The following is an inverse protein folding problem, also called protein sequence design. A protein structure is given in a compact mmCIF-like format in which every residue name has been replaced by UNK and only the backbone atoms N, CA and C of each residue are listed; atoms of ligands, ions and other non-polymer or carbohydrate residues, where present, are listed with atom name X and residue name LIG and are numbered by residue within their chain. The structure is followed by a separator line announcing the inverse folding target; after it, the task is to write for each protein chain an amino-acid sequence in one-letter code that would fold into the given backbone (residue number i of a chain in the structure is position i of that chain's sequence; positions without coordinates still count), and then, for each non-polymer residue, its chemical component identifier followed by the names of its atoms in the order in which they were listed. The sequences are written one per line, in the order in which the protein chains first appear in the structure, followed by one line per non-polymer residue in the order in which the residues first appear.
data_IF_945061989718
#
_entry.id   IF_945061989718
#
_cell.length_a   1.000
_cell.length_b   1.000
_cell.length_c   1.000
_cell.angle_alpha   90.00
_cell.angle_beta   90.00
_cell.angle_gamma   90.00
#
_symmetry.space_group_name_H-M   'P 1'
#
loop_
_entity.id
_entity.type
_entity.pdbx_description
1 polymer ?
#
# COMPACT_ATOMS: atom_id res chain seq x y z
N UNK A 1 10.20 18.78 0.78
CA UNK A 1 9.59 17.91 -0.02
C UNK A 1 8.14 17.10 0.77
N UNK A 2 6.62 17.24 0.12
CA UNK A 2 5.55 16.81 0.95
C UNK A 2 4.85 15.76 0.68
N UNK A 3 4.78 14.91 1.29
CA UNK A 3 3.55 14.05 1.14
C UNK A 3 2.60 14.31 0.98
N UNK A 4 1.16 13.99 0.10
CA UNK A 4 -0.01 14.30 0.48
C UNK A 4 -1.07 12.69 0.24
N UNK A 5 -1.72 12.54 1.51
CA UNK A 5 -2.75 11.36 1.01
C UNK A 5 -3.01 11.16 2.32
N UNK A 6 -4.15 9.95 2.99
CA UNK A 6 -4.28 9.65 4.14
C UNK A 6 -3.03 8.23 4.29
N UNK A 7 -2.43 7.77 5.94
CA UNK A 7 -2.02 6.46 6.08
C UNK A 7 -2.62 5.42 6.17
N UNK A 8 -4.00 5.25 6.13
CA UNK A 8 -5.03 4.18 5.83
C UNK A 8 -4.68 3.43 4.66
N UNK A 9 -4.34 4.85 3.47
CA UNK A 9 -4.16 4.18 2.01
C UNK A 9 -2.72 3.04 2.24
N UNK A 10 -2.26 2.24 1.75
CA UNK A 10 -1.47 1.79 1.67
C UNK A 10 -0.43 1.83 0.64
N UNK A 11 -0.89 2.71 -0.21
CA UNK A 11 0.36 3.29 -1.62
C UNK A 11 0.86 4.12 -0.97
N UNK A 12 0.05 5.10 0.14
CA UNK A 12 0.80 6.23 1.11
C UNK A 12 1.63 5.70 1.89
N UNK A 13 1.22 4.84 2.52
CA UNK A 13 1.98 4.42 3.88
C UNK A 13 2.98 3.88 3.41
N UNK A 14 3.01 3.08 2.01
CA UNK A 14 4.42 2.48 1.90
C UNK A 14 5.53 3.33 1.38
N UNK A 15 5.09 4.48 0.76
CA UNK A 15 5.94 5.84 0.16
C UNK A 15 6.25 6.05 1.41
N UNK A 16 5.39 7.07 2.41
CA UNK A 16 5.85 7.24 3.83
C UNK A 16 7.31 6.74 4.56
N UNK A 17 7.06 5.52 4.86
CA UNK A 17 7.99 4.24 5.71
C UNK A 17 9.22 4.12 4.48
N UNK A 18 9.17 4.77 3.28
CA UNK A 18 10.20 4.13 2.25
C UNK A 18 11.06 5.70 2.23
N UNK A 19 10.40 6.89 2.38
CA UNK A 19 11.06 8.11 3.17
C UNK A 19 12.07 7.87 3.67
N UNK A 20 11.75 7.59 4.84
CA UNK A 20 11.66 7.68 5.98
C UNK A 20 13.26 6.59 6.14
N UNK A 21 13.09 5.58 5.81
CA UNK A 21 14.38 4.57 5.24
C UNK A 21 15.55 5.28 4.26
N UNK A 22 15.10 5.85 3.62
CA UNK A 22 15.74 6.18 2.60
C UNK A 22 16.44 7.38 3.06
N UNK A 23 16.31 8.25 4.26
CA UNK A 23 16.53 9.37 5.26
C UNK A 23 16.29 10.69 4.22
N UNK A 24 14.97 10.48 3.71
CA UNK A 24 14.58 11.81 3.15
C UNK A 24 13.71 12.53 3.50
N UNK A 25 14.00 13.88 4.23
CA UNK A 25 13.06 14.24 5.32
C UNK A 25 11.62 14.91 4.24
N UNK A 26 10.65 14.91 4.91
CA UNK A 26 9.55 15.66 3.94
C UNK A 26 8.16 15.46 5.11
N UNK A 27 7.10 16.84 4.77
CA UNK A 27 6.19 17.00 5.41
C UNK A 27 5.17 15.79 5.33
N UNK A 28 4.14 15.88 6.14
CA UNK A 28 2.77 14.87 5.68
C UNK A 28 1.84 15.64 5.65
N UNK A 29 0.90 15.63 4.59
CA UNK A 29 -0.22 16.10 4.60
C UNK A 29 -1.01 15.27 4.64
N UNK A 30 -2.28 15.11 5.59
CA UNK A 30 -3.10 14.05 5.80
C UNK A 30 -4.23 14.63 5.29
N UNK A 31 -4.41 14.31 3.61
CA UNK A 31 -5.79 14.61 3.08
C UNK A 31 -6.24 13.84 2.44
N UNK A 32 -7.44 13.39 2.83
CA UNK A 32 -8.41 12.82 1.88
C UNK A 32 -8.76 13.24 0.59
N UNK A 33 -9.06 11.90 -0.47
CA UNK A 33 -9.25 11.96 -1.84
C UNK A 33 -10.55 11.58 -1.39
N UNK A 34 -11.50 11.42 -0.74
CA UNK A 34 -13.18 11.54 -0.60
C UNK A 34 -13.55 12.67 -0.30
N UNK A 35 -13.42 13.02 1.47
CA UNK A 35 -13.95 13.85 2.20
C UNK A 35 -13.29 15.43 1.81
N UNK A 36 -11.83 15.36 1.26
CA UNK A 36 -10.92 16.50 1.09
C UNK A 36 -11.05 17.11 -0.27
N UNK A 37 -11.73 16.55 -1.24
CA UNK A 37 -11.84 16.46 -2.68
C UNK A 37 -10.97 18.01 -3.14
N UNK A 38 -11.98 18.78 -3.01
CA UNK A 38 -11.62 20.23 -3.04
C UNK A 38 -10.04 20.88 -2.80
N UNK A 39 -9.39 20.53 -1.45
CA UNK A 39 -8.22 20.71 -0.89
C UNK A 39 -7.20 20.06 -1.67
N UNK A 40 -7.10 18.28 -1.96
CA UNK A 40 -6.69 17.49 -2.69
C UNK A 40 -6.33 18.39 -4.29
N UNK A 41 -7.75 18.64 -4.66
CA UNK A 41 -7.17 18.74 -6.36
C UNK A 41 -6.87 20.16 -6.43
N UNK A 42 -6.78 21.30 -5.56
CA UNK A 42 -5.69 21.99 -5.79
C UNK A 42 -4.43 21.84 -5.93
N UNK A 43 -3.85 20.75 -5.20
CA UNK A 43 -2.37 20.06 -5.19
C UNK A 43 -2.50 19.51 -6.01
N UNK A 44 -3.27 18.70 -6.97
CA UNK A 44 -3.21 17.77 -7.74
C UNK A 44 -4.38 17.37 -8.06
N UNK A 45 -4.94 18.12 -9.65
CA UNK A 45 -6.11 17.73 -10.12
C UNK A 45 -6.83 16.40 -10.56
N UNK A 46 -5.83 15.29 -10.20
CA UNK A 46 -5.74 14.25 -10.64
C UNK A 46 -6.69 13.44 -9.72
N UNK A 47 -6.37 14.09 -8.37
CA UNK A 47 -7.03 13.47 -7.05
C UNK A 47 -6.63 12.06 -6.54
N UNK A 48 -5.39 11.83 -6.92
CA UNK A 48 -4.76 10.43 -6.64
C UNK A 48 -3.32 10.30 -5.34
N UNK A 49 -3.60 9.97 -4.26
CA UNK A 49 -2.93 9.93 -3.22
C UNK A 49 -2.14 8.47 -3.74
N UNK A 50 -0.73 8.12 -3.43
CA UNK A 50 -0.06 9.17 -2.83
C UNK A 50 0.40 10.26 -3.70
N UNK A 51 0.30 11.50 -3.42
CA UNK A 51 0.67 12.59 -4.15
C UNK A 51 2.07 12.91 -3.51
N UNK A 52 3.43 13.13 -4.65
CA UNK A 52 4.64 13.84 -3.58
C UNK A 52 4.91 15.37 -4.32
N UNK A 53 4.19 16.53 -3.57
CA UNK A 53 5.20 17.33 -4.09
C UNK A 53 6.68 17.95 -3.78
N UNK A 54 7.46 18.10 -4.86
CA UNK A 54 8.79 18.58 -4.45
C UNK A 54 9.28 20.11 -4.27
N UNK A 55 10.99 19.95 -3.93
CA UNK A 55 11.31 20.98 -3.33
C UNK A 55 11.04 22.18 -4.47
N UNK A 56 11.05 22.21 -6.24
CA UNK A 56 10.86 22.42 -7.16
C UNK A 56 9.39 23.17 -7.68
N UNK A 57 8.32 22.37 -6.93
CA UNK A 57 7.20 22.52 -6.67
C UNK A 57 6.75 21.42 -8.00
N UNK A 58 7.43 20.57 -8.49
CA UNK A 58 7.23 19.43 -9.27
C UNK A 58 6.21 18.48 -8.54
N UNK A 59 5.17 18.13 -9.30
CA UNK A 59 3.98 17.38 -8.47
C UNK A 59 3.97 15.56 -8.95
N UNK A 60 4.17 14.39 -8.07
CA UNK A 60 4.47 13.44 -8.74
C UNK A 60 3.30 12.55 -8.08
N UNK A 61 2.81 11.69 -8.81
CA UNK A 61 1.78 10.45 -8.60
C UNK A 61 2.30 9.27 -8.82
N UNK A 62 1.71 8.24 -8.35
CA UNK A 62 1.67 6.38 -8.31
C UNK A 62 2.73 6.14 -7.17
N UNK A 63 2.73 5.34 -6.32
CA UNK A 63 3.39 5.03 -5.26
C UNK A 63 4.93 4.96 -5.53
N UNK A 64 4.65 3.63 -6.86
CA UNK A 64 6.64 3.11 -7.55
C UNK A 64 6.66 4.04 -8.10
N UNK A 65 6.18 4.75 -8.76
CA UNK A 65 7.36 6.15 -9.62
C UNK A 65 7.94 7.35 -8.57
N UNK A 66 7.24 7.11 -7.47
CA UNK A 66 7.45 8.23 -6.53
C UNK A 66 8.39 7.43 -5.63
N UNK A 67 8.37 6.30 -5.48
CA UNK A 67 9.79 5.49 -4.52
C UNK A 67 10.75 5.39 -5.62
N UNK A 68 10.47 5.04 -6.95
CA UNK A 68 12.26 5.25 -8.28
C UNK A 68 12.36 6.41 -8.32
N UNK A 69 11.74 7.78 -7.80
CA UNK A 69 12.57 9.13 -8.14
C UNK A 69 13.15 9.26 -6.84
N UNK A 70 12.80 8.91 -5.77
CA UNK A 70 13.36 8.94 -4.32
C UNK A 70 14.65 8.42 -4.35
N UNK A 71 14.95 7.34 -4.42
CA UNK A 71 15.80 6.15 -4.47
C UNK A 71 16.80 6.61 -5.63
N UNK A 72 16.57 7.39 -7.04
CA UNK A 72 16.96 7.85 -7.74
C UNK A 72 17.78 8.97 -7.58
N UNK A 73 16.79 10.03 -6.46
CA UNK A 73 17.37 11.12 -5.62
C UNK A 73 18.53 10.67 -4.87
N UNK A 74 17.95 10.26 -3.78
CA UNK A 74 18.98 9.53 -2.55
C UNK A 74 20.46 8.87 -2.83
N UNK A 75 20.45 8.36 -4.03
CA UNK A 75 21.50 7.47 -4.61
C UNK A 75 21.37 6.07 -3.75
N UNK A 76 20.30 5.85 -2.81
CA UNK A 76 19.76 4.72 -2.37
C UNK A 76 19.13 3.72 -3.01
N UNK A 77 19.32 2.44 -2.61
CA UNK A 77 17.73 1.42 -3.29
C UNK A 77 17.57 0.99 -2.23
N UNK A 78 16.20 0.73 -1.60
CA UNK A 78 15.85 -0.51 -0.87
C UNK A 78 14.93 -1.76 -2.11
N UNK A 79 16.11 -1.97 -3.06
CA UNK A 79 16.30 -3.25 -3.75
C UNK A 79 17.33 -4.11 -3.58
N UNK A 80 17.39 -5.26 -4.04
CA UNK A 80 19.12 -5.88 -3.83
C UNK A 80 19.56 -5.80 -5.28
N UNK A 81 20.58 -5.31 -5.33
CA UNK A 81 21.48 -5.30 -6.40
C UNK A 81 21.64 -6.68 -6.95
N UNK A 82 21.80 -7.40 -5.83
CA UNK A 82 21.67 -9.42 -7.13
C UNK A 82 20.68 -9.06 -7.94
N UNK A 83 20.50 -9.53 -9.12
CA UNK A 83 19.59 -9.68 -10.58
C UNK A 83 18.83 -11.17 -9.74
N UNK A 84 18.96 -12.17 -8.97
CA UNK A 84 18.23 -12.82 -8.97
C UNK A 84 17.08 -13.07 -8.20
N UNK A 85 17.91 -12.42 -6.72
CA UNK A 85 17.05 -11.86 -5.53
C UNK A 85 16.21 -10.79 -6.51
N UNK A 86 16.69 -9.63 -6.84
CA UNK A 86 15.86 -8.82 -7.30
C UNK A 86 14.28 -9.02 -7.95
N UNK A 87 14.62 -9.77 -8.80
CA UNK A 87 13.64 -10.84 -9.75
C UNK A 87 12.23 -11.25 -8.64
N UNK A 88 12.52 -11.90 -7.55
CA UNK A 88 11.77 -12.20 -6.55
C UNK A 88 11.18 -11.31 -5.76
N UNK A 89 11.93 -10.17 -5.69
CA UNK A 89 11.70 -8.89 -4.94
C UNK A 89 10.16 -8.10 -5.94
N UNK A 90 10.62 -7.82 -7.29
CA UNK A 90 9.33 -7.56 -8.20
C UNK A 90 8.42 -8.66 -8.03
N UNK A 91 8.71 -9.30 -8.62
CA UNK A 91 7.43 -10.59 -8.45
C UNK A 91 6.72 -10.33 -7.15
N UNK A 92 7.11 -10.32 -5.69
CA UNK A 92 6.37 -10.32 -4.26
C UNK A 92 5.81 -8.80 -4.34
N UNK A 93 6.41 -7.74 -4.82
CA UNK A 93 5.89 -6.60 -5.30
C UNK A 93 4.98 -6.22 -6.01
N UNK A 94 4.97 -6.83 -7.27
CA UNK A 94 3.54 -6.79 -8.25
C UNK A 94 2.50 -8.07 -7.71
N UNK A 95 2.91 -8.82 -6.93
CA UNK A 95 1.54 -9.90 -6.49
C UNK A 95 0.85 -8.55 -5.08
N UNK A 96 1.59 -8.16 -4.37
CA UNK A 96 1.17 -7.43 -3.27
C UNK A 96 -0.06 -6.26 -4.13
N UNK A 97 0.78 -5.59 -4.99
CA UNK A 97 0.14 -3.81 -5.83
C UNK A 97 -1.10 -4.92 -5.93
N UNK A 98 -1.31 -5.73 -7.09
CA UNK A 98 -2.50 -6.31 -8.01
C UNK A 98 -3.10 -6.52 -6.56
N UNK A 99 -2.87 -7.66 -6.20
CA UNK A 99 -4.13 -7.80 -5.01
C UNK A 99 -4.25 -6.71 -3.99
N UNK A 100 -3.82 -5.27 -3.82
CA UNK A 100 -4.02 -4.06 -3.33
C UNK A 100 -5.52 -3.80 -4.11
N UNK A 101 -4.69 -3.68 -4.92
CA UNK A 101 -5.32 -2.87 -6.51
C UNK A 101 -6.77 -3.17 -6.19
N UNK A 102 -6.99 -4.68 -6.27
CA UNK A 102 -8.35 -5.62 -6.38
C UNK A 102 -8.96 -5.11 -4.46
N UNK A 103 -8.66 -5.15 -3.88
CA UNK A 103 -8.91 -5.06 -2.44
C UNK A 103 -9.58 -3.59 -2.35
N UNK A 104 -9.03 -2.53 -2.86
CA UNK A 104 -9.43 -0.83 -3.14
C UNK A 104 -10.72 -1.08 -3.69
N UNK A 105 -10.66 -1.79 -5.31
CA UNK A 105 -12.12 -1.57 -6.31
C UNK A 105 -13.04 -2.55 -5.37
N UNK A 106 -13.05 -3.69 -4.31
CA UNK A 106 -14.03 -4.24 -4.00
C UNK A 106 -14.61 -3.27 -2.88
N UNK A 107 -13.45 -2.57 -2.17
CA UNK A 107 -13.52 -1.64 -0.88
C UNK A 107 -14.72 -0.51 -1.83
N UNK A 108 -14.63 -0.20 -2.44
CA UNK A 108 -15.06 0.65 -3.65
C UNK A 108 -16.36 0.69 -4.06
N UNK A 109 -16.63 -0.43 -4.74
CA UNK A 109 -17.32 -1.11 -4.98
C UNK A 109 -18.50 -1.60 -3.97
N UNK A 110 -18.24 -1.70 -2.80
CA UNK A 110 -19.07 -2.04 -1.87
C UNK A 110 -19.42 -0.59 -0.38
N UNK A 111 -18.63 0.25 -0.75
CA UNK A 111 -18.44 1.61 0.29
C UNK A 111 -19.44 2.57 -0.51
N UNK A 112 -18.66 2.68 -1.77
CA UNK A 112 -19.13 3.87 -2.47
C UNK A 112 -20.00 4.15 -3.63
N UNK A 113 -20.88 2.57 -3.25
CA UNK A 113 -22.13 2.34 -4.63
C UNK A 113 -22.87 2.03 -3.58
N UNK A 114 -24.15 3.06 -4.43
CA UNK A 114 -25.08 2.36 -3.89
C UNK A 114 -25.72 0.68 -3.71
N UNK A 115 -26.10 -0.28 -3.07
CA UNK A 115 -25.91 -1.32 -2.99
C UNK A 115 -27.30 -2.01 -4.10
N UNK A 116 -28.17 -1.48 -4.78
CA UNK A 116 -28.95 -1.48 -5.80
C UNK A 116 -27.80 -1.19 -7.14
N UNK A 117 -26.71 -0.70 -7.09
CA UNK A 117 -25.90 -0.47 -8.45
C UNK A 117 -24.64 -1.26 -8.08
N UNK A 118 -24.79 -2.17 -7.10
CA UNK A 118 -23.40 -3.22 -7.32
C UNK A 118 -23.55 -3.96 -8.07
N UNK A 119 -22.55 -4.79 -8.79
CA UNK A 119 -22.10 -5.44 -9.89
C UNK A 119 -21.56 -7.04 -9.06
N UNK A 120 -22.39 -7.86 -8.98
CA UNK A 120 -21.67 -9.34 -8.38
C UNK A 120 -20.90 -9.84 -9.19
N UNK A 121 -21.39 -9.79 -9.96
CA UNK A 121 -20.57 -10.72 -11.16
C UNK A 121 -19.05 -9.98 -10.99
N UNK A 122 -18.93 -8.46 -10.89
CA UNK A 122 -17.42 -8.16 -11.35
C UNK A 122 -16.77 -8.15 -10.16
N UNK A 123 -17.43 -7.60 -9.00
CA UNK A 123 -16.88 -8.16 -7.52
C UNK A 123 -16.61 -9.53 -7.26
N UNK A 124 -17.55 -10.67 -7.90
CA UNK A 124 -16.44 -11.99 -7.51
C UNK A 124 -15.19 -12.01 -8.04
N UNK A 125 -15.69 -11.77 -9.71
CA UNK A 125 -13.92 -11.41 -10.22
C UNK A 125 -12.72 -10.67 -9.89
N UNK A 126 -13.17 -10.14 -9.18
CA UNK A 126 -11.61 -8.93 -9.08
C UNK A 126 -11.54 -9.70 -7.30
N UNK A 127 -12.21 -10.38 -6.73
CA UNK A 127 -12.16 -10.96 -5.48
C UNK A 127 -10.98 -12.23 -5.53
N UNK A 128 -11.91 -12.91 -6.68
CA UNK A 128 -10.44 -13.80 -7.00
C UNK A 128 -9.57 -13.67 -7.61
N UNK A 129 -9.19 -12.65 -8.43
CA UNK A 129 -8.32 -12.28 -8.58
C UNK A 129 -7.19 -11.60 -7.63
N UNK A 130 -7.90 -10.88 -6.25
CA UNK A 130 -7.24 -10.66 -5.36
C UNK A 130 -6.57 -11.88 -4.26
N UNK A 131 -7.69 -12.91 -3.74
CA UNK A 131 -7.30 -14.21 -3.84
C UNK A 131 -6.23 -14.92 -4.54
N UNK A 132 -6.01 -15.25 -5.16
CA UNK A 132 -5.20 -15.73 -7.02
C UNK A 132 -3.90 -14.52 -6.07
N UNK A 133 -3.82 -13.40 -6.00
CA UNK A 133 -2.81 -12.60 -6.28
C UNK A 133 -1.73 -12.78 -4.30
N UNK A 134 -2.84 -12.86 -3.54
CA UNK A 134 -2.62 -13.09 -2.34
C UNK A 134 -1.65 -14.65 -1.95
N UNK A 135 -2.46 -15.60 -2.15
CA UNK A 135 -2.22 -17.14 -2.24
C UNK A 135 -0.22 -17.29 -2.91
N UNK A 136 -0.53 -16.74 -4.62
CA UNK A 136 0.90 -16.59 -4.35
C UNK A 136 1.77 -15.78 -4.09
N UNK A 137 1.00 -14.99 -3.51
CA UNK A 137 2.45 -13.55 -2.75
C UNK A 137 3.14 -14.47 -0.74
N UNK A 138 1.48 -15.13 -0.62
CA UNK A 138 1.69 -15.93 0.41
C UNK A 138 3.11 -17.34 0.20
N UNK A 139 2.79 -17.67 -0.87
CA UNK A 139 3.81 -18.77 -1.54
C UNK A 139 5.24 -18.37 -1.86
N UNK A 140 5.16 -17.18 -2.01
CA UNK A 140 6.51 -16.52 -2.19
C UNK A 140 7.28 -16.17 -1.06
N UNK A 141 6.13 -15.70 0.11
CA UNK A 141 6.97 -15.43 1.79
C UNK A 141 7.33 -16.60 2.23
N UNK A 142 6.62 -17.69 2.02
CA UNK A 142 7.03 -19.16 2.87
C UNK A 142 7.88 -19.68 2.25
N UNK A 143 8.24 -19.75 0.74
CA UNK A 143 8.91 -20.27 0.14
C UNK A 143 10.84 -19.52 0.22
N UNK A 144 10.57 -18.14 0.49
CA UNK A 144 11.93 -17.43 0.28
C UNK A 144 12.27 -16.57 1.48
N UNK A 145 12.09 -16.77 2.33
CA UNK A 145 12.42 -16.03 3.42
C UNK A 145 13.47 -15.20 3.20
N UNK A 146 14.56 -15.37 2.57
CA UNK A 146 15.22 -14.15 2.70
C UNK A 146 15.24 -12.85 1.86
N UNK A 147 14.07 -13.09 0.95
CA UNK A 147 13.72 -11.83 0.37
C UNK A 147 13.04 -10.89 1.20
N UNK A 148 12.34 -11.33 2.13
CA UNK A 148 11.97 -10.39 3.04
C UNK A 148 12.18 -10.53 4.59
N UNK A 149 13.52 -11.21 4.49
CA UNK A 149 14.10 -11.00 6.01
C UNK A 149 14.83 -9.67 6.26
N UNK A 150 14.97 -8.38 5.47
CA UNK A 150 15.47 -7.36 5.64
C UNK A 150 13.84 -6.40 5.58
N UNK A 151 13.81 -5.78 7.03
CA UNK A 151 12.71 -5.24 7.00
C UNK A 151 12.36 -3.85 6.13
N UNK A 152 13.77 -3.09 5.17
CA UNK A 152 14.01 -2.19 4.52
C UNK A 152 14.09 -2.40 3.31
N UNK A 153 13.38 -3.95 2.84
CA UNK A 153 13.48 -4.00 1.37
C UNK A 153 11.84 -3.28 0.84
N UNK A 154 12.10 -3.43 -0.11
CA UNK A 154 10.38 -3.14 -0.67
C UNK A 154 9.51 -4.18 -0.94
N UNK A 155 10.15 -5.36 -1.24
CA UNK A 155 9.24 -6.93 -0.99
C UNK A 155 8.74 -6.63 0.25
N UNK A 156 9.60 -6.10 1.40
CA UNK A 156 9.10 -6.89 2.82
C UNK A 156 7.87 -5.52 3.02
N UNK A 157 8.01 -4.56 2.55
CA UNK A 157 7.43 -2.44 3.07
C UNK A 157 6.15 -3.45 2.45
N UNK A 158 6.38 -3.34 1.06
CA UNK A 158 5.21 -3.63 0.26
C UNK A 158 4.38 -4.67 0.61
N UNK A 159 4.34 -5.76 1.45
CA UNK A 159 3.81 -7.30 1.08
C UNK A 159 2.67 -6.88 2.59
N UNK A 160 3.72 -6.52 3.76
CA UNK A 160 3.38 -6.16 4.80
C UNK A 160 2.26 -5.28 4.77
N UNK A 161 2.43 -3.87 4.32
CA UNK A 161 1.30 -2.48 4.41
C UNK A 161 0.25 -3.14 3.69
N UNK A 162 0.56 -4.00 2.38
CA UNK A 162 -0.99 -4.58 1.90
C UNK A 162 -1.68 -5.73 2.57
N UNK A 163 -0.78 -6.47 3.20
CA UNK A 163 -1.44 -7.11 4.06
C UNK A 163 -2.18 -6.90 5.18
N UNK A 164 -1.62 -5.72 5.90
CA UNK A 164 -2.12 -4.96 6.72
C UNK A 164 -3.31 -4.45 6.31
N UNK A 165 -3.49 -3.44 5.26
CA UNK A 165 -4.78 -3.02 4.39
C UNK A 165 -5.41 -4.16 4.32
N UNK A 166 -5.24 -4.75 3.62
CA UNK A 166 -6.35 -5.96 3.38
C UNK A 166 -7.15 -6.93 4.42
N UNK A 167 -6.05 -6.72 5.57
CA UNK A 167 -6.80 -7.56 6.52
C UNK A 167 -7.50 -6.62 7.33
N UNK A 168 -7.36 -5.60 7.47
CA UNK A 168 -8.46 -4.31 7.70
C UNK A 168 -9.74 -4.10 7.02
N UNK A 169 -9.61 -3.92 5.58
CA UNK A 169 -10.62 -3.08 5.00
C UNK A 169 -11.73 -5.12 5.03
N UNK A 170 -10.99 -6.27 4.40
CA UNK A 170 -11.39 -7.35 3.92
C UNK A 170 -11.50 -8.67 5.12
N UNK A 171 -10.89 -8.52 6.13
CA UNK A 171 -10.73 -9.60 7.33
C UNK A 171 -11.78 -10.61 7.61
N UNK A 172 -12.77 -9.80 7.06
CA UNK A 172 -14.02 -10.85 7.14
C UNK A 172 -14.23 -12.31 6.55
N UNK A 173 -13.35 -11.84 5.00
CA UNK A 173 -13.56 -12.28 3.77
C UNK A 173 -11.91 -13.39 3.66
N UNK A 174 -11.22 -12.90 4.32
CA UNK A 174 -10.30 -13.76 4.52
C UNK A 174 -9.56 -13.92 6.04
N UNK A 175 -9.50 -15.34 5.68
CA UNK A 175 -9.00 -16.05 7.30
C UNK A 175 -7.77 -16.08 6.96
N UNK A 176 -6.86 -15.32 8.52
CA UNK A 176 -5.48 -15.00 8.46
C UNK A 176 -5.03 -16.39 8.62
N UNK A 177 -5.43 -17.68 8.87
CA UNK A 177 -5.17 -18.91 9.25
C UNK A 177 -4.65 -19.26 8.12
N UNK A 178 -4.94 -19.10 6.66
CA UNK A 178 -4.75 -19.19 5.48
C UNK A 178 -3.39 -18.70 4.69
N UNK A 179 -3.46 -17.54 5.66
CA UNK A 179 -1.84 -16.64 5.13
C UNK A 179 -0.92 -16.54 6.15
N UNK A 180 -0.17 -17.72 6.98
CA UNK A 180 0.43 -17.60 7.90
C UNK A 180 1.79 -16.62 7.98
N UNK A 181 2.35 -17.29 6.60
CA UNK A 181 3.62 -16.27 6.08
C UNK A 181 3.84 -15.10 6.04
N UNK A 182 2.79 -14.35 5.46
CA UNK A 182 2.10 -12.86 5.51
C UNK A 182 1.88 -12.58 6.75
N UNK A 183 0.78 -12.99 7.13
CA UNK A 183 0.29 -12.44 8.79
C UNK A 183 1.81 -12.41 10.08
N UNK A 184 2.50 -13.24 9.72
CA UNK A 184 4.24 -13.35 10.53
C UNK A 184 4.84 -12.13 10.04
N UNK A 185 5.05 -11.93 8.25
CA UNK A 185 5.39 -11.06 8.42
C UNK A 185 5.22 -9.69 8.78
N UNK A 186 3.87 -9.11 8.46
CA UNK A 186 3.81 -7.98 8.60
C UNK A 186 3.61 -8.03 10.10
N UNK A 187 2.97 -8.85 10.79
CA UNK A 187 2.99 -9.31 12.76
C UNK A 187 4.55 -8.13 12.84
N UNK A 188 5.45 -8.97 12.57
CA UNK A 188 6.79 -8.40 12.34
C UNK A 188 7.80 -7.55 12.15
N UNK A 189 7.09 -6.54 11.14
CA UNK A 189 7.60 -5.41 10.69
C UNK A 189 6.65 -4.41 11.06
N UNK A 190 5.32 -4.21 11.48
CA UNK A 190 4.61 -3.89 12.19
C UNK A 190 5.04 -2.97 13.75
N UNK A 191 6.25 -3.96 14.32
CA UNK A 191 6.98 -3.54 15.15
C UNK A 191 8.02 -2.85 15.54
N UNK A 192 8.35 -2.34 13.86
CA UNK A 192 9.74 -1.59 13.71
C UNK A 192 8.89 -0.36 13.60
N UNK A 193 10.31 0.40 14.19
CA UNK A 193 10.18 2.03 14.05
C UNK A 193 9.91 2.61 12.78
N UNK A 194 9.81 2.27 11.69
CA UNK A 194 9.55 2.76 10.15
C UNK A 194 7.77 2.68 10.69
N UNK A 195 6.70 1.51 10.76
CA UNK A 195 5.84 1.18 10.72
C UNK A 195 5.25 1.97 11.84
N UNK A 196 5.83 2.22 13.17
CA UNK A 196 5.16 2.53 14.05
C UNK A 196 5.16 4.31 14.12
N UNK A 197 6.16 4.96 13.36
CA UNK A 197 6.12 5.83 12.96
C UNK A 197 5.15 6.45 11.82
N UNK A 198 4.73 5.64 10.98
CA UNK A 198 3.64 5.72 9.76
C UNK A 198 2.18 5.04 10.29
N UNK A 199 1.87 4.85 11.14
CA UNK A 199 0.68 3.88 11.49
C UNK A 199 -0.29 3.72 10.70
N UNK A 200 -1.46 2.90 9.94
CA UNK A 200 -2.25 2.65 9.65
C UNK A 200 -3.53 3.14 10.19
N UNK A 201 -3.51 4.99 10.22
CA UNK A 201 -4.63 5.40 10.54
C UNK A 201 -5.29 6.42 9.54
N UNK A 202 -6.38 6.86 9.62
CA UNK A 202 -7.45 7.51 8.76
C UNK A 202 -8.80 7.12 8.72
N UNK A 203 -9.53 8.16 7.96
CA UNK A 203 -11.23 7.82 8.70
C UNK A 203 -11.48 6.18 7.47
N UNK A 204 -10.84 6.14 6.84
CA UNK A 204 -11.40 5.13 5.74
C UNK A 204 -11.81 5.85 4.55
N UNK A 205 -12.46 5.18 3.78
CA UNK A 205 -13.09 5.35 2.58
C UNK A 205 -14.76 5.92 3.51
N UNK A 206 -15.36 6.81 2.82
CA UNK A 206 -16.85 6.85 3.83
C UNK A 206 -17.59 6.01 3.89
N UNK A 207 -18.17 6.26 4.92
CA UNK A 207 -19.01 5.16 5.33
C UNK A 207 -18.33 3.68 6.36
N UNK A 208 -17.61 3.77 6.66
CA UNK A 208 -16.23 2.61 7.11
C UNK A 208 -16.73 3.17 8.59
N UNK A 209 -16.73 4.51 8.74
CA UNK A 209 -16.63 5.47 10.31
C UNK A 209 -18.21 5.62 11.06
N UNK A 210 -19.87 5.34 10.19
CA UNK A 210 -20.18 5.16 10.61
C UNK A 210 -21.04 4.48 11.43
N UNK A 211 -20.82 3.25 11.98
CA UNK A 211 -21.62 2.54 12.59
C UNK A 211 -20.44 1.86 13.84
N UNK A 212 -20.46 2.31 14.63
CA UNK A 212 -19.44 1.99 16.24
C UNK A 212 -19.95 3.03 16.99
#
# INVERSE_FOLDING_TARGET
MRLIGMLDSPYVRRVAISLDLLGIAFGHESVSVFSGVKQFSAINPVVKAPTLVCDDGGVLMESSLILQFVEARSGRSLWSSDPAQLQHEFRAVGLALAACEKAAQIVYERQLRPTAAQYEPWVERITGQMLAALKALEYEVGLRPAVFADPGKQAAITSAVVWSFTQAMLGAQLGAADYPSLAALAQRLEQTAPFLKYPSAGPGVPGLGAGQ
#
